data_IF_710051176221
#
_entry.id   IF_710051176221
#
_cell.length_a   1.000
_cell.length_b   1.000
_cell.length_c   1.000
_cell.angle_alpha   90.00
_cell.angle_beta   90.00
_cell.angle_gamma   90.00
#
_symmetry.space_group_name_H-M   'P 1'
#
loop_
_entity.id
_entity.type
_entity.pdbx_description
1 polymer ?
#
# COMPACT_ATOMS: atom_id res chain seq x y z
N UNK A 1 21.22 11.66 -7.93
CA UNK A 1 21.49 10.70 -8.54
C UNK A 1 20.41 9.85 -8.61
N UNK A 2 20.28 9.19 -9.97
CA UNK A 2 19.37 8.29 -9.73
C UNK A 2 19.62 6.72 -10.36
N UNK A 3 19.41 6.00 -10.07
CA UNK A 3 19.81 4.57 -10.37
C UNK A 3 18.86 3.68 -11.64
N UNK A 4 19.48 3.53 -12.30
CA UNK A 4 18.65 3.06 -13.70
C UNK A 4 19.05 1.32 -14.04
N UNK A 5 17.71 0.85 -14.05
CA UNK A 5 17.80 -0.62 -14.06
C UNK A 5 16.94 -1.45 -14.65
N UNK A 6 17.18 -2.59 -15.70
CA UNK A 6 16.39 -3.28 -16.43
C UNK A 6 16.79 -3.36 -17.50
N UNK A 7 15.95 -3.40 -18.86
CA UNK A 7 16.36 -3.37 -20.24
C UNK A 7 16.85 -2.01 -20.90
N UNK A 8 17.83 -1.50 -20.03
CA UNK A 8 18.76 -0.49 -20.29
C UNK A 8 19.81 -0.82 -20.89
N UNK A 9 20.89 -0.13 -21.81
CA UNK A 9 21.66 -0.76 -22.36
C UNK A 9 23.16 -0.84 -21.43
N UNK A 10 23.44 0.44 -20.34
CA UNK A 10 23.89 0.37 -18.97
C UNK A 10 23.22 0.83 -17.98
N UNK A 11 22.80 -0.26 -16.59
CA UNK A 11 22.20 -0.06 -15.68
C UNK A 11 23.35 0.91 -14.98
N UNK A 12 23.14 1.82 -14.39
CA UNK A 12 24.31 2.10 -13.26
C UNK A 12 23.64 3.23 -12.67
N UNK A 13 24.48 4.25 -12.13
CA UNK A 13 23.68 5.37 -11.56
C UNK A 13 24.00 6.30 -12.16
N UNK A 14 22.72 7.16 -12.47
CA UNK A 14 23.53 8.53 -13.19
C UNK A 14 22.99 10.01 -12.43
N UNK A 15 23.46 10.84 -12.40
CA UNK A 15 23.34 12.20 -11.84
C UNK A 15 23.11 13.03 -12.81
N UNK A 16 21.77 13.38 -13.11
CA UNK A 16 21.22 14.06 -13.48
C UNK A 16 20.70 15.48 -13.37
N UNK A 17 19.91 16.62 -13.73
CA UNK A 17 19.93 18.12 -13.20
C UNK A 17 18.13 17.58 -13.03
N UNK A 18 18.26 18.81 -11.79
CA UNK A 18 16.95 18.77 -10.93
C UNK A 18 15.46 18.45 -11.51
N UNK A 19 15.41 19.24 -12.50
CA UNK A 19 14.15 19.16 -13.68
C UNK A 19 14.10 17.73 -15.09
N UNK A 20 14.94 16.96 -14.90
CA UNK A 20 15.30 15.81 -15.42
C UNK A 20 13.71 15.08 -15.41
N UNK A 21 13.56 13.96 -16.30
CA UNK A 21 12.63 13.44 -16.94
C UNK A 21 12.95 11.70 -16.86
N UNK A 22 12.43 10.71 -16.44
CA UNK A 22 12.83 9.25 -16.20
C UNK A 22 13.15 9.44 -18.30
N UNK A 23 12.83 9.86 -19.15
CA UNK A 23 13.06 9.64 -20.51
C UNK A 23 14.90 10.21 -20.45
N UNK A 24 15.30 11.16 -19.86
CA UNK A 24 16.92 11.44 -19.92
C UNK A 24 17.53 11.12 -18.82
N UNK A 25 16.82 10.10 -18.14
CA UNK A 25 18.04 9.54 -17.37
C UNK A 25 18.16 7.74 -17.96
N UNK A 26 17.19 7.46 -19.16
CA UNK A 26 16.88 6.50 -19.97
C UNK A 26 18.38 6.65 -20.59
N UNK A 27 18.18 7.67 -21.51
CA UNK A 27 19.00 8.49 -22.30
C UNK A 27 20.47 7.87 -22.06
N UNK A 28 20.85 8.43 -20.50
CA UNK A 28 22.07 9.00 -19.52
C UNK A 28 22.11 7.49 -19.94
N UNK A 29 21.53 6.12 -19.43
CA UNK A 29 22.12 4.85 -19.56
C UNK A 29 22.16 4.11 -21.19
N UNK A 30 22.00 5.23 -22.10
CA UNK A 30 22.75 4.35 -23.65
C UNK A 30 21.10 4.21 -24.04
N UNK A 31 20.10 4.47 -23.52
CA UNK A 31 18.84 4.26 -24.25
C UNK A 31 18.14 3.17 -23.55
N UNK A 32 16.84 3.14 -24.31
CA UNK A 32 16.18 1.54 -24.23
C UNK A 32 16.80 0.36 -25.41
N UNK A 33 16.66 -0.49 -24.45
CA UNK A 33 17.14 -1.85 -25.33
C UNK A 33 16.29 -2.24 -26.18
N UNK A 34 16.37 -3.24 -27.41
CA UNK A 34 15.07 -3.57 -28.33
C UNK A 34 14.15 -4.45 -27.52
N UNK A 35 14.81 -5.12 -26.74
CA UNK A 35 13.59 -5.47 -25.62
C UNK A 35 13.05 -4.55 -24.71
N UNK A 36 13.36 -3.62 -24.59
CA UNK A 36 12.34 -2.27 -23.43
C UNK A 36 10.99 -2.18 -24.28
N UNK A 37 10.26 -1.85 -22.94
CA UNK A 37 8.97 -1.95 -23.53
C UNK A 37 8.47 -0.31 -22.84
N UNK A 38 8.22 0.70 -23.69
CA UNK A 38 8.33 1.97 -23.50
C UNK A 38 6.92 2.29 -23.18
N UNK A 39 6.07 1.72 -23.24
CA UNK A 39 4.78 1.92 -22.77
C UNK A 39 4.13 1.57 -21.72
N UNK A 40 5.05 0.56 -20.95
CA UNK A 40 5.27 0.32 -19.18
C UNK A 40 5.39 1.55 -18.25
N UNK A 41 6.49 2.79 -18.73
CA UNK A 41 6.70 3.38 -18.29
C UNK A 41 6.65 4.91 -18.73
N UNK A 42 6.33 5.36 -17.57
CA UNK A 42 5.98 7.05 -18.01
C UNK A 42 7.28 7.81 -18.46
N UNK A 43 7.67 7.69 -19.82
CA UNK A 43 8.64 8.82 -19.48
C UNK A 43 8.63 9.92 -19.40
N UNK A 44 7.71 10.94 -19.46
CA UNK A 44 7.68 12.40 -19.32
C UNK A 44 7.42 12.44 -17.61
N UNK A 45 7.53 11.24 -16.73
CA UNK A 45 7.36 11.58 -15.18
C UNK A 45 9.42 12.07 -15.04
N UNK A 46 8.59 13.25 -13.89
CA UNK A 46 10.32 13.66 -13.54
C UNK A 46 10.79 12.86 -12.18
N UNK A 47 11.74 12.92 -12.47
CA UNK A 47 12.68 11.95 -11.62
C UNK A 47 12.96 12.50 -10.66
N UNK A 48 13.19 12.13 -9.26
CA UNK A 48 13.74 12.67 -8.10
C UNK A 48 14.93 12.07 -7.72
N UNK A 49 15.62 12.92 -6.70
CA UNK A 49 16.92 12.36 -5.73
C UNK A 49 16.72 11.58 -5.66
N UNK A 50 17.88 10.51 -5.45
CA UNK A 50 17.67 8.92 -5.07
C UNK A 50 16.55 7.97 -5.56
N UNK A 51 16.10 8.56 -6.78
CA UNK A 51 15.07 7.24 -7.23
C UNK A 51 15.57 6.04 -7.92
N UNK A 52 14.91 5.15 -7.83
CA UNK A 52 15.09 4.11 -8.42
C UNK A 52 14.18 3.67 -9.95
N UNK A 53 14.76 3.71 -11.10
CA UNK A 53 13.76 3.42 -12.61
C UNK A 53 14.13 2.30 -13.16
N UNK A 54 13.15 1.53 -13.18
CA UNK A 54 13.48 0.44 -13.96
C UNK A 54 12.75 0.43 -15.12
N UNK A 55 13.61 -0.17 -16.15
CA UNK A 55 13.11 -0.30 -17.37
C UNK A 55 12.25 -1.84 -17.86
N UNK A 56 10.74 -2.20 -17.80
CA UNK A 56 10.74 -3.07 -18.02
C UNK A 56 10.78 -4.03 -19.53
N UNK A 57 11.15 -5.52 -19.57
CA UNK A 57 11.32 -5.50 -21.06
C UNK A 57 9.66 -6.14 -21.68
N UNK A 58 9.99 -6.45 -22.86
CA UNK A 58 8.82 -6.73 -24.10
C UNK A 58 8.80 -8.34 -24.12
N UNK A 59 7.63 -8.38 -23.23
CA UNK A 59 6.76 -9.80 -22.96
C UNK A 59 7.88 -10.88 -21.39
N UNK A 60 7.84 -9.91 -20.84
CA UNK A 60 8.39 -9.78 -19.71
C UNK A 60 7.16 -9.81 -18.85
N UNK A 61 6.26 -11.06 -18.73
CA UNK A 61 5.35 -11.14 -17.69
C UNK A 61 5.84 -11.00 -16.44
N UNK A 62 5.73 -10.48 -15.48
CA UNK A 62 6.42 -9.65 -14.11
C UNK A 62 6.69 -11.47 -13.49
N UNK A 63 7.66 -11.26 -12.94
CA UNK A 63 7.60 -12.86 -12.19
C UNK A 63 6.77 -12.36 -11.41
N UNK A 64 5.96 -13.40 -10.86
CA UNK A 64 4.83 -13.45 -10.03
C UNK A 64 5.48 -12.89 -8.68
N UNK A 65 5.44 -11.57 -8.49
CA UNK A 65 5.86 -10.90 -7.31
C UNK A 65 4.45 -11.83 -5.78
N UNK A 66 5.77 -12.96 -6.05
CA UNK A 66 5.11 -13.46 -3.98
C UNK A 66 5.29 -11.66 -3.19
N UNK A 67 4.38 -11.53 -2.88
CA UNK A 67 4.04 -10.23 -2.30
C UNK A 67 5.66 -9.93 -0.89
N UNK A 68 5.96 -9.09 -1.04
CA UNK A 68 6.97 -9.56 -0.24
C UNK A 68 6.52 -9.53 0.90
N UNK A 69 7.24 -11.09 1.64
CA UNK A 69 6.84 -10.68 2.95
C UNK A 69 7.76 -9.67 3.89
N UNK A 70 7.42 -8.96 3.98
CA UNK A 70 7.75 -7.46 4.15
C UNK A 70 7.09 -6.46 3.97
N UNK A 71 6.46 -5.80 4.50
CA UNK A 71 5.45 -4.60 4.03
C UNK A 71 5.42 -3.70 3.28
N UNK A 72 4.52 -3.27 2.11
CA UNK A 72 4.92 -2.15 1.45
C UNK A 72 3.02 -1.86 1.24
N UNK A 73 2.61 -0.53 1.93
CA UNK A 73 2.52 0.42 1.85
C UNK A 73 1.23 1.21 2.73
N UNK A 74 1.56 2.45 3.36
CA UNK A 74 1.97 3.84 2.14
C UNK A 74 2.31 5.06 3.05
N UNK A 75 3.03 6.21 2.28
CA UNK A 75 3.41 7.07 2.84
C UNK A 75 2.43 7.93 2.25
N UNK A 76 1.00 8.50 3.14
CA UNK A 76 0.43 9.93 2.93
C UNK A 76 0.11 10.46 4.54
N UNK A 77 0.58 11.30 4.93
CA UNK A 77 -0.19 12.30 6.06
C UNK A 77 -0.44 11.51 7.62
N UNK A 78 0.67 11.30 8.50
CA UNK A 78 -0.14 11.58 9.81
C UNK A 78 -1.18 11.23 10.44
N UNK A 79 -0.98 9.90 11.88
CA UNK A 79 -1.91 9.55 12.55
C UNK A 79 -2.01 8.45 12.44
N UNK A 80 -1.23 7.44 13.47
CA UNK A 80 -1.49 6.36 13.95
C UNK A 80 -2.04 4.88 13.15
N UNK A 81 -0.80 4.74 12.55
CA UNK A 81 -0.53 3.56 11.92
C UNK A 81 -0.39 2.08 12.94
N UNK A 82 -1.41 1.71 13.73
CA UNK A 82 -1.47 0.14 14.01
C UNK A 82 -3.31 -0.31 14.40
N UNK A 83 -3.95 1.34 14.22
CA UNK A 83 -5.80 1.08 14.60
C UNK A 83 -6.51 0.52 12.78
N UNK A 84 -7.22 -0.52 13.51
CA UNK A 84 -8.13 -0.78 12.24
C UNK A 84 -9.66 -0.21 12.09
N UNK A 85 -9.84 0.85 11.36
CA UNK A 85 -10.93 1.08 11.41
C UNK A 85 -12.27 0.74 11.03
N UNK A 86 -13.23 0.75 12.86
CA UNK A 86 -14.80 -0.71 12.23
C UNK A 86 -15.16 -0.21 11.56
N UNK A 87 -15.64 1.01 10.88
CA UNK A 87 -16.44 1.50 9.66
C UNK A 87 -15.78 1.25 8.50
N UNK A 88 -14.69 1.15 8.29
CA UNK A 88 -14.51 0.39 6.57
C UNK A 88 -13.47 -0.78 6.48
N UNK A 89 -13.50 -1.51 7.74
CA UNK A 89 -12.67 -2.74 7.76
C UNK A 89 -13.70 -3.93 7.52
N UNK A 90 -12.90 -4.84 6.65
CA UNK A 90 -13.53 -6.17 6.57
C UNK A 90 -13.68 -6.86 7.58
N UNK A 91 -14.59 -8.11 7.57
CA UNK A 91 -14.65 -9.40 8.30
C UNK A 91 -13.19 -9.62 8.44
N UNK A 92 -12.52 -9.50 7.61
CA UNK A 92 -10.64 -10.21 7.81
C UNK A 92 -10.15 -9.71 8.79
N UNK A 93 -9.95 -7.67 8.55
CA UNK A 93 -9.31 -7.20 9.36
C UNK A 93 -9.90 -7.25 11.07
N UNK A 94 -10.97 -7.24 10.70
CA UNK A 94 -11.52 -7.02 12.06
C UNK A 94 -11.83 -8.38 12.93
N UNK A 95 -11.66 -9.52 12.20
CA UNK A 95 -10.66 -10.87 12.93
C UNK A 95 -9.45 -11.12 13.10
N UNK A 96 -8.59 -9.88 12.50
CA UNK A 96 -7.16 -10.19 12.57
C UNK A 96 -7.07 -8.98 14.57
N UNK A 97 -7.92 -9.14 15.09
CA UNK A 97 -8.18 -8.34 16.58
C UNK A 97 -8.35 -9.34 17.21
N UNK A 98 -7.69 -9.40 18.74
CA UNK A 98 -7.61 -9.78 19.98
C UNK A 98 -8.87 -9.90 20.45
N UNK A 99 -9.81 -11.15 20.41
CA UNK A 99 -11.05 -11.68 20.73
C UNK A 99 -12.37 -11.09 20.31
N UNK A 100 -11.85 -10.93 18.24
CA UNK A 100 -12.85 -11.23 17.70
C UNK A 100 -12.38 -12.09 17.14
N UNK A 101 -13.11 -12.80 16.62
CA UNK A 101 -13.26 -14.24 15.72
C UNK A 101 -14.43 -14.34 14.67
N UNK A 102 -14.68 -14.95 13.65
CA UNK A 102 -15.37 -14.32 12.43
C UNK A 102 -16.73 -13.96 12.35
N UNK A 103 -17.04 -14.55 13.45
CA UNK A 103 -18.53 -14.25 14.35
C UNK A 103 -18.87 -13.15 14.37
N UNK A 104 -17.59 -12.58 15.23
CA UNK A 104 -17.93 -11.31 16.00
C UNK A 104 -17.57 -10.18 15.09
N UNK A 105 -16.47 -10.45 13.78
CA UNK A 105 -16.66 -9.92 13.25
C UNK A 105 -17.78 -9.39 11.86
N UNK A 106 -18.22 -10.81 11.25
CA UNK A 106 -19.68 -10.24 10.79
C UNK A 106 -20.52 -9.88 11.63
N UNK A 107 -20.89 -9.57 12.91
CA UNK A 107 -21.72 -8.93 14.25
C UNK A 107 -21.42 -7.86 13.64
N UNK A 108 -20.06 -7.31 13.39
CA UNK A 108 -20.22 -5.37 13.57
C UNK A 108 -20.36 -5.21 12.23
N UNK A 109 -20.19 -6.21 11.01
CA UNK A 109 -20.37 -5.55 9.44
C UNK A 109 -22.11 -5.35 9.70
N UNK A 110 -22.61 -6.75 10.24
CA UNK A 110 -24.22 -6.52 10.39
C UNK A 110 -24.74 -5.22 10.88
N UNK A 111 -24.28 -5.05 12.49
CA UNK A 111 -24.53 -3.71 12.85
C UNK A 111 -24.79 -2.54 12.19
N UNK A 112 -23.48 -2.53 11.65
CA UNK A 112 -22.98 -1.07 10.89
C UNK A 112 -23.76 -0.93 9.70
N UNK A 113 -24.19 -2.04 9.15
CA UNK A 113 -25.27 -1.93 7.73
C UNK A 113 -26.60 -2.02 8.26
N UNK A 114 -27.15 -2.53 9.77
CA UNK A 114 -28.35 -2.12 10.70
C UNK A 114 -28.51 -1.04 11.25
N UNK A 115 -27.90 -0.73 11.82
CA UNK A 115 -27.67 0.84 12.38
C UNK A 115 -26.95 1.63 12.21
N UNK A 116 -26.37 2.16 11.20
CA UNK A 116 -25.17 2.75 10.32
C UNK A 116 -23.75 3.21 11.30
N UNK A 117 -23.31 3.95 10.68
CA UNK A 117 -21.97 3.51 10.71
C UNK A 117 -21.35 4.29 12.15
N UNK A 118 -20.25 3.72 12.89
CA UNK A 118 -20.10 3.78 14.43
C UNK A 118 -19.75 5.16 14.59
N UNK A 119 -20.52 5.92 15.11
CA UNK A 119 -19.67 7.21 15.74
C UNK A 119 -18.27 7.41 16.68
N UNK A 120 -18.03 6.19 17.79
CA UNK A 120 -17.10 6.25 18.62
C UNK A 120 -16.95 4.59 18.44
N UNK A 121 -15.83 4.47 18.80
CA UNK A 121 -15.03 3.28 19.31
C UNK A 121 -16.00 2.62 20.19
N UNK A 122 -16.65 3.16 20.77
CA UNK A 122 -17.20 2.55 22.28
C UNK A 122 -18.41 2.03 21.62
N UNK A 123 -19.24 2.26 20.46
CA UNK A 123 -20.16 1.98 19.87
C UNK A 123 -20.36 0.28 19.49
N UNK A 124 -18.83 -0.16 19.84
CA UNK A 124 -18.48 -1.43 18.96
C UNK A 124 -19.27 -2.27 20.31
N UNK A 125 -19.22 -1.94 21.35
CA UNK A 125 -19.85 -2.84 22.30
C UNK A 125 -21.54 -2.96 22.32
N UNK A 126 -22.32 -2.07 21.77
CA UNK A 126 -23.24 -2.66 21.28
C UNK A 126 -23.84 -4.05 20.49
N UNK A 127 -22.82 -4.15 19.46
CA UNK A 127 -22.27 -5.22 19.01
C UNK A 127 -22.52 -6.63 19.19
N UNK A 128 -23.26 -7.58 19.42
CA UNK A 128 -23.67 -8.64 19.71
C UNK A 128 -22.32 -9.50 19.78
N UNK A 129 -22.25 -9.71 20.84
CA UNK A 129 -20.74 -10.75 21.38
C UNK A 129 -18.81 -9.74 21.52
N UNK A 130 -19.36 -8.82 21.99
CA UNK A 130 -18.55 -7.36 22.01
C UNK A 130 -18.99 -7.32 23.36
N UNK A 131 -18.68 -7.98 24.81
CA UNK A 131 -18.34 -7.33 25.75
C UNK A 131 -17.20 -6.15 26.32
N UNK A 132 -17.25 -5.71 27.38
CA UNK A 132 -15.94 -4.98 28.15
C UNK A 132 -14.99 -5.36 27.85
N UNK A 133 -14.64 -6.57 28.20
CA UNK A 133 -13.49 -7.36 28.09
C UNK A 133 -13.06 -7.65 26.81
N UNK A 134 -13.26 -7.42 25.84
CA UNK A 134 -12.46 -7.48 24.56
C UNK A 134 -12.69 -6.19 23.83
N UNK A 135 -13.67 -5.14 23.89
CA UNK A 135 -13.56 -3.84 24.11
C UNK A 135 -12.14 -3.25 24.62
N UNK A 136 -11.76 -3.76 25.56
CA UNK A 136 -10.72 -3.04 26.50
C UNK A 136 -9.37 -3.76 25.49
N UNK A 137 -9.25 -4.54 25.25
CA UNK A 137 -7.75 -4.96 24.18
C UNK A 137 -7.98 -4.41 22.90
N UNK A 138 -9.29 -4.13 22.58
CA UNK A 138 -9.75 -3.52 21.14
C UNK A 138 -9.49 -2.11 20.97
N UNK A 139 -9.54 -1.10 22.20
CA UNK A 139 -9.72 -0.03 22.07
C UNK A 139 -8.43 0.77 21.43
N UNK A 140 -7.38 0.00 21.65
CA UNK A 140 -5.77 0.49 20.86
C UNK A 140 -5.46 -0.03 20.06
N UNK A 141 -6.76 -0.78 19.15
CA UNK A 141 -6.01 -1.45 18.08
C UNK A 141 -7.35 -0.79 17.12
N UNK A 142 -8.32 -0.16 17.77
CA UNK A 142 -9.56 0.52 16.77
C UNK A 142 -9.70 2.09 16.80
N UNK A 143 -10.42 2.28 15.47
CA UNK A 143 -9.98 3.43 15.21
C UNK A 143 -11.86 3.93 14.55
N UNK A 144 -12.15 4.86 14.93
CA UNK A 144 -13.30 5.63 13.92
C UNK A 144 -13.25 6.63 13.19
N UNK A 145 -12.98 6.94 11.61
CA UNK A 145 -13.30 8.10 10.57
C UNK A 145 -14.63 8.24 9.56
#
# INVERSE_FOLDING_TARGET
>A
CVYVSGAVAHPDVYELPYDSIVKDAIEAAGGPTGEADLNRINLARRVHDEEQIYMPRKGEESPPVSPPSGPSLPSLSSQGGDKVNINTATAEELGTLPGIGPTKAQSIIDYRTTNGPFQSIEDIKDVRGIGDATFEKLKDKITVQ
#
